data_IF_258032996597
#
_entry.id   IF_258032996597
#
_cell.length_a   1.000
_cell.length_b   1.000
_cell.length_c   1.000
_cell.angle_alpha   90.00
_cell.angle_beta   90.00
_cell.angle_gamma   90.00
#
_symmetry.space_group_name_H-M   'P 1'
#
loop_
_entity.id
_entity.type
_entity.pdbx_description
1 polymer ?
#
# COMPACT_ATOMS: atom_id res chain seq x y z
N UNK A 1 0.80 7.61 11.89
CA UNK A 1 0.27 6.11 12.77
C UNK A 1 1.46 5.16 12.65
N UNK A 2 1.20 4.66 13.78
CA UNK A 2 3.05 3.62 14.04
C UNK A 2 2.32 1.94 14.00
N UNK A 3 1.37 1.82 13.64
CA UNK A 3 0.83 0.00 13.31
C UNK A 3 0.33 0.07 11.63
N UNK A 4 0.06 -0.65 11.15
CA UNK A 4 -0.25 -0.67 9.94
C UNK A 4 1.54 -1.00 9.12
N UNK A 5 0.98 -1.81 7.81
CA UNK A 5 2.00 -1.54 6.66
C UNK A 5 2.53 -0.01 5.93
N UNK A 6 3.55 -0.11 6.38
CA UNK A 6 4.56 1.18 5.83
C UNK A 6 4.47 1.17 4.59
N UNK A 7 3.77 2.16 3.83
CA UNK A 7 3.63 2.47 2.78
C UNK A 7 5.03 2.42 1.52
N UNK A 8 5.16 1.79 0.42
CA UNK A 8 6.08 1.46 -0.44
C UNK A 8 6.53 2.83 -1.28
N UNK A 9 6.91 3.63 -0.37
CA UNK A 9 7.42 5.14 -1.28
C UNK A 9 8.83 5.60 -0.69
N UNK A 10 9.56 5.66 -1.68
CA UNK A 10 10.96 6.33 -0.82
C UNK A 10 11.05 8.22 -1.76
N UNK A 11 11.47 8.81 -0.97
CA UNK A 11 11.95 10.11 -1.05
C UNK A 11 13.76 10.12 -1.07
N UNK A 12 14.43 10.62 -2.54
CA UNK A 12 15.53 11.08 -2.42
C UNK A 12 15.89 11.82 -1.18
N UNK A 13 17.53 11.47 -0.70
CA UNK A 13 17.42 12.06 0.47
C UNK A 13 17.52 13.41 0.51
N UNK A 14 18.17 14.27 -0.47
CA UNK A 14 18.59 15.28 -0.63
C UNK A 14 17.10 16.37 -1.11
N UNK A 15 16.18 15.61 -0.81
CA UNK A 15 15.00 16.25 -1.07
C UNK A 15 14.08 15.81 -0.23
N UNK A 16 14.19 15.08 0.69
CA UNK A 16 13.17 14.37 1.49
C UNK A 16 12.24 15.55 2.26
N UNK A 17 13.15 16.68 2.92
CA UNK A 17 12.33 17.59 4.00
C UNK A 17 11.27 18.47 3.10
N UNK A 18 11.81 18.42 1.91
CA UNK A 18 10.76 19.29 1.03
C UNK A 18 9.67 18.88 0.72
N UNK A 19 10.03 17.67 -0.07
CA UNK A 19 8.61 16.44 -0.37
C UNK A 19 7.76 15.73 0.27
N UNK A 20 8.46 16.04 1.89
CA UNK A 20 6.98 15.33 2.86
C UNK A 20 6.37 16.77 3.54
N UNK A 21 7.11 17.79 2.97
CA UNK A 21 6.42 19.23 3.53
C UNK A 21 5.39 19.70 2.54
N UNK A 22 5.81 18.97 1.59
CA UNK A 22 4.63 20.05 0.55
C UNK A 22 2.97 19.58 0.77
N UNK A 23 2.23 20.02 0.53
CA UNK A 23 1.24 19.76 0.80
C UNK A 23 0.42 19.05 -0.26
N UNK A 24 1.02 18.96 -1.55
CA UNK A 24 0.77 17.92 -2.51
C UNK A 24 2.02 17.95 -3.69
N UNK A 25 2.18 16.56 -3.07
CA UNK A 25 3.16 16.02 -4.87
C UNK A 25 2.13 15.84 -5.93
N UNK A 26 2.11 16.92 -6.65
CA UNK A 26 2.11 17.35 -8.20
C UNK A 26 3.27 17.01 -8.69
N UNK A 27 2.93 17.49 -10.33
CA UNK A 27 4.06 16.93 -11.05
C UNK A 27 5.13 18.18 -11.37
N UNK A 28 4.26 19.29 -10.37
CA UNK A 28 4.96 20.97 -11.01
C UNK A 28 6.11 20.62 -9.41
N UNK A 29 5.84 19.78 -8.57
CA UNK A 29 6.25 19.72 -7.24
C UNK A 29 7.66 18.81 -7.53
N UNK A 30 7.47 17.90 -8.47
CA UNK A 30 8.39 16.71 -8.63
C UNK A 30 9.21 16.12 -9.84
N UNK A 31 10.04 16.03 -9.66
CA UNK A 31 10.81 15.78 -10.25
C UNK A 31 10.85 14.43 -11.46
N UNK A 32 11.13 13.53 -12.47
CA UNK A 32 11.27 12.66 -12.49
C UNK A 32 12.99 11.64 -11.84
N UNK A 33 12.64 11.19 -10.90
CA UNK A 33 13.58 10.53 -10.00
C UNK A 33 13.45 10.89 -8.58
N UNK A 34 12.96 12.03 -7.90
CA UNK A 34 12.94 11.90 -6.94
C UNK A 34 11.59 11.31 -5.95
N UNK A 35 10.72 10.57 -6.86
CA UNK A 35 10.46 9.42 -5.55
C UNK A 35 10.09 8.14 -6.62
N UNK A 36 10.36 7.06 -5.61
CA UNK A 36 10.55 5.81 -6.36
C UNK A 36 9.20 4.87 -5.27
N UNK A 37 8.33 4.32 -6.07
CA UNK A 37 7.08 3.63 -5.53
C UNK A 37 7.21 2.59 -6.09
N UNK A 38 7.86 1.24 -5.31
CA UNK A 38 7.93 -0.12 -5.70
C UNK A 38 7.45 -1.13 -4.25
N UNK A 39 7.29 -2.39 -4.24
CA UNK A 39 7.07 -3.42 -3.54
C UNK A 39 8.60 -3.58 -2.91
N UNK A 40 9.45 -3.73 -4.15
CA UNK A 40 10.92 -3.59 -3.52
C UNK A 40 12.05 -2.38 -3.84
N UNK A 41 12.98 -2.34 -2.72
CA UNK A 41 13.24 -0.95 -2.52
C UNK A 41 14.35 -0.58 -3.71
N UNK A 42 14.50 0.85 -3.59
CA UNK A 42 15.70 1.28 -4.69
C UNK A 42 16.86 0.26 -4.74
N UNK A 43 17.59 0.51 -6.21
CA UNK A 43 18.50 -0.36 -5.78
C UNK A 43 20.13 0.18 -4.95
N UNK A 44 20.23 1.58 -4.94
CA UNK A 44 20.73 2.91 -4.21
C UNK A 44 20.01 2.86 -2.62
N UNK A 45 19.77 1.98 -2.04
CA UNK A 45 19.16 2.27 -0.90
C UNK A 45 19.90 3.71 0.39
N UNK A 46 20.99 3.66 0.12
CA UNK A 46 22.08 4.61 0.55
C UNK A 46 21.44 6.55 0.54
N UNK A 47 20.71 6.07 -1.24
CA UNK A 47 20.19 7.55 -1.52
C UNK A 47 19.31 8.01 -1.12
N UNK A 48 18.30 7.18 -0.69
CA UNK A 48 16.63 6.80 -0.10
C UNK A 48 16.39 7.04 1.30
N UNK A 49 15.37 7.25 1.69
CA UNK A 49 14.25 7.32 2.68
C UNK A 49 12.88 6.87 2.50
N UNK A 50 12.78 5.91 3.27
CA UNK A 50 11.03 5.12 3.00
C UNK A 50 10.13 6.55 3.71
N UNK A 51 9.19 6.34 3.51
CA UNK A 51 8.14 7.38 4.35
C UNK A 51 7.92 6.58 5.58
N UNK A 52 7.91 7.29 6.32
CA UNK A 52 7.47 6.69 7.63
C UNK A 52 5.65 6.27 7.87
N UNK A 53 4.90 7.04 7.22
CA UNK A 53 3.83 6.75 6.97
C UNK A 53 3.20 5.05 6.74
N UNK A 54 2.11 5.02 7.43
CA UNK A 54 1.43 3.66 7.00
C UNK A 54 0.20 3.42 6.33
N UNK A 55 0.11 2.35 5.38
CA UNK A 55 -1.23 2.08 4.85
C UNK A 55 -2.52 2.12 6.10
N UNK A 56 -3.57 2.94 5.36
CA UNK A 56 -5.00 2.43 6.56
C UNK A 56 -5.35 0.99 6.72
N UNK A 57 -5.62 0.96 7.91
CA UNK A 57 -6.37 -0.16 8.24
C UNK A 57 -7.35 -0.95 7.29
N UNK A 58 -8.28 -0.45 6.89
CA UNK A 58 -9.35 -0.61 5.86
C UNK A 58 -8.46 -0.90 4.66
N UNK A 59 -7.95 -0.46 4.25
CA UNK A 59 -6.52 -0.30 2.91
C UNK A 59 -6.70 -1.83 2.97
N UNK A 60 -5.92 -2.56 3.39
CA UNK A 60 -5.76 -4.28 4.06
C UNK A 60 -6.64 -4.94 4.15
N UNK A 61 -7.79 -4.32 4.69
CA UNK A 61 -9.07 -4.98 5.04
C UNK A 61 -9.40 -5.05 4.09
N UNK A 62 -10.04 -4.59 2.76
CA UNK A 62 -10.17 -4.51 1.33
C UNK A 62 -9.79 -5.89 0.42
N UNK A 63 -8.61 -6.28 0.99
CA UNK A 63 -7.70 -7.41 0.34
C UNK A 63 -7.78 -8.27 0.51
N UNK A 64 -8.91 -8.68 1.75
CA UNK A 64 -9.07 -10.12 2.42
C UNK A 64 -9.48 -11.29 0.99
N UNK A 65 -10.44 -10.91 0.47
CA UNK A 65 -10.75 -12.22 -0.21
C UNK A 65 -9.56 -12.42 -0.89
N UNK A 66 -8.80 -11.83 -1.19
CA UNK A 66 -7.35 -12.51 -2.44
C UNK A 66 -6.46 -13.05 -0.99
N UNK A 67 -6.23 -11.85 0.16
CA UNK A 67 -5.19 -12.05 1.26
C UNK A 67 -5.10 -13.69 1.84
N UNK A 68 -6.17 -14.46 1.95
CA UNK A 68 -6.86 -15.18 2.68
C UNK A 68 -6.93 -16.54 1.78
N UNK A 69 -6.50 -16.19 0.24
CA UNK A 69 -6.67 -17.51 -0.38
C UNK A 69 -5.61 -17.72 -1.35
N UNK A 70 -5.04 -16.04 -1.30
CA UNK A 70 -3.67 -15.98 -2.81
C UNK A 70 -2.05 -16.74 -1.68
N UNK A 71 -1.18 -17.22 -2.29
CA UNK A 71 -0.17 -17.54 -1.73
C UNK A 71 0.91 -16.69 -2.91
N UNK A 72 1.51 -15.78 -2.10
CA UNK A 72 2.10 -15.11 -3.15
C UNK A 72 3.77 -15.66 -3.98
N UNK A 73 4.04 -16.53 -2.68
CA UNK A 73 5.21 -17.24 -3.48
C UNK A 73 5.29 -18.52 -3.69
N UNK A 74 3.89 -18.85 -4.27
CA UNK A 74 3.64 -20.54 -5.06
C UNK A 74 2.21 -20.07 -5.57
N UNK A 75 2.38 -21.30 -6.49
CA UNK A 75 0.41 -21.40 -6.81
C UNK A 75 -0.21 -21.50 -6.02
N UNK A 76 -1.20 -21.13 -5.74
CA UNK A 76 -2.64 -21.57 -5.05
C UNK A 76 -3.71 -21.54 -5.94
N UNK A 77 -4.07 -22.67 -6.19
CA UNK A 77 -5.12 -23.22 -6.20
C UNK A 77 -6.83 -22.85 -5.56
N UNK A 78 -6.78 -22.15 -4.49
CA UNK A 78 -7.79 -21.63 -3.46
C UNK A 78 -8.16 -20.36 -4.18
N UNK A 79 -7.55 -19.29 -4.55
CA UNK A 79 -8.60 -18.66 -5.61
C UNK A 79 -10.02 -18.72 -6.64
N UNK A 80 -8.82 -19.95 -7.66
CA UNK A 80 -9.57 -20.67 -8.94
C UNK A 80 -11.03 -21.33 -8.06
N UNK A 81 -11.05 -21.86 -7.01
CA UNK A 81 -11.84 -22.74 -6.11
C UNK A 81 -13.20 -22.46 -5.79
N UNK A 82 -12.86 -20.95 -4.65
CA UNK A 82 -13.14 -20.78 -3.66
C UNK A 82 -13.53 -18.92 -4.01
N UNK A 83 -13.18 -18.57 -4.96
CA UNK A 83 -13.50 -17.04 -5.25
C UNK A 83 -14.12 -17.20 -7.04
N UNK A 84 -15.27 -16.05 -6.94
CA UNK A 84 -16.25 -15.54 -5.83
C UNK A 84 -17.36 -16.68 -4.84
N UNK A 85 -16.88 -15.60 -3.83
CA UNK A 85 -17.67 -16.26 -2.50
C UNK A 85 -18.88 -15.95 -2.95
N UNK A 86 -19.74 -16.66 -2.55
CA UNK A 86 -21.57 -16.90 -2.49
C UNK A 86 -22.20 -15.59 -1.72
N UNK A 87 -21.78 -15.58 -0.06
CA UNK A 87 -22.32 -14.87 0.98
C UNK A 87 -21.24 -14.13 1.29
N UNK A 88 -21.38 -12.34 1.88
CA UNK A 88 -20.80 -12.12 2.79
C UNK A 88 -21.45 -11.72 4.17
N UNK A 89 -21.37 -12.54 5.78
CA UNK A 89 -22.09 -11.57 6.34
C UNK A 89 -21.31 -11.09 7.34
N UNK A 90 -21.47 -9.63 7.60
CA UNK A 90 -20.88 -8.65 8.11
C UNK A 90 -22.57 -7.55 8.99
N UNK A 91 -21.78 -7.19 9.91
CA UNK A 91 -22.41 -5.97 10.30
C UNK A 91 -23.02 -4.45 9.63
N UNK A 92 -24.21 -3.80 9.63
CA UNK A 92 -24.48 -2.27 9.14
C UNK A 92 -22.96 -1.54 9.12
N UNK A 93 -22.53 -1.24 10.14
CA UNK A 93 -21.51 -0.07 10.54
C UNK A 93 -20.14 -0.40 10.16
N UNK A 94 -20.03 -1.50 8.98
CA UNK A 94 -18.53 -1.09 8.29
C UNK A 94 -18.90 -1.09 6.79
N UNK A 95 -20.53 -1.28 6.53
CA UNK A 95 -20.81 -1.37 5.53
C UNK A 95 -19.81 -0.37 4.33
N UNK A 96 -19.57 1.08 4.41
CA UNK A 96 -19.19 1.86 3.78
C UNK A 96 -17.18 1.76 4.08
N UNK A 97 -17.02 1.35 5.03
CA UNK A 97 -15.20 1.16 5.21
C UNK A 97 -14.90 0.02 4.60
N UNK A 98 -15.77 -1.20 4.43
CA UNK A 98 -14.61 -2.89 4.10
C UNK A 98 -15.67 -3.42 3.21
N UNK A 99 -17.17 -3.27 2.73
CA UNK A 99 -17.32 -3.63 2.00
C UNK A 99 -17.44 -2.93 0.63
N UNK A 100 -18.47 -1.70 0.85
CA UNK A 100 -17.85 -0.42 -0.62
C UNK A 100 -16.90 -0.82 -1.59
#
# INVERSE_FOLDING_TARGET
>A
LWWGHRIPVWYRKDKVEALQESESLTLENLEAGDLHVSAEPPVDPENWIQDDDVLDTWFSSWLWPFATMQNFNKESNLVKKFYPTTDLVTGPDIIFFWVA
#
